data_IF_120268187117
#
_entry.id   IF_120268187117
#
_cell.length_a   1.000
_cell.length_b   1.000
_cell.length_c   1.000
_cell.angle_alpha   90.00
_cell.angle_beta   90.00
_cell.angle_gamma   90.00
#
_symmetry.space_group_name_H-M   'P 1'
#
loop_
_entity.id
_entity.type
_entity.pdbx_description
1 polymer ?
#
# COMPACT_ATOMS: atom_id res chain seq x y z
N UNK A 1 33.85 15.10 -3.65
CA UNK A 1 32.64 15.07 -3.15
C UNK A 1 31.55 16.31 -3.22
N UNK A 2 32.59 17.56 -3.18
CA UNK A 2 31.62 18.70 -3.61
C UNK A 2 31.29 19.29 -5.08
N UNK A 3 31.47 18.45 -6.14
CA UNK A 3 30.83 18.85 -6.95
C UNK A 3 29.36 18.52 -7.77
N UNK A 4 28.71 17.26 -6.90
CA UNK A 4 27.72 17.06 -7.07
C UNK A 4 26.58 17.68 -6.24
N UNK A 5 26.75 18.45 -5.44
CA UNK A 5 26.14 19.40 -4.78
C UNK A 5 25.58 20.31 -5.68
N UNK A 6 26.39 21.04 -6.23
CA UNK A 6 26.14 22.46 -7.41
C UNK A 6 25.24 22.27 -8.07
N UNK A 7 25.08 20.94 -8.50
CA UNK A 7 23.63 20.42 -9.51
C UNK A 7 22.35 20.45 -9.41
N UNK A 8 22.04 19.97 -7.81
CA UNK A 8 20.92 19.78 -7.43
C UNK A 8 20.04 20.99 -6.92
N UNK A 9 20.90 22.09 -6.76
CA UNK A 9 20.10 23.66 -6.62
C UNK A 9 20.15 24.20 -7.97
N UNK A 10 19.39 24.10 -8.87
CA UNK A 10 19.40 24.54 -9.98
C UNK A 10 18.37 25.54 -9.61
N UNK A 11 18.51 27.12 -9.86
CA UNK A 11 17.80 28.38 -9.97
C UNK A 11 16.55 28.05 -9.97
N UNK A 12 15.90 28.49 -9.35
CA UNK A 12 14.81 29.17 -9.23
C UNK A 12 14.80 30.35 -8.11
N UNK A 13 15.32 32.25 -8.90
CA UNK A 13 15.48 32.81 -7.86
C UNK A 13 14.50 33.43 -7.46
N UNK A 14 14.30 33.98 -5.65
CA UNK A 14 13.43 35.19 -5.72
C UNK A 14 14.56 35.89 -4.44
N UNK A 15 15.07 36.48 -5.35
CA UNK A 15 15.63 37.97 -4.26
C UNK A 15 14.26 38.05 -3.36
N UNK A 16 14.41 39.03 -2.82
CA UNK A 16 14.04 39.77 -2.15
C UNK A 16 13.08 39.81 -0.10
N UNK A 17 14.16 40.63 0.30
CA UNK A 17 14.51 41.87 1.12
C UNK A 17 15.99 42.11 1.83
N UNK A 18 16.03 43.66 1.08
CA UNK A 18 16.94 44.73 2.21
C UNK A 18 15.95 44.95 3.04
N UNK A 19 16.14 45.28 3.91
CA UNK A 19 15.18 46.00 5.07
C UNK A 19 15.38 47.73 5.18
N UNK A 20 15.00 48.03 4.50
CA UNK A 20 14.74 49.38 4.19
C UNK A 20 13.48 49.78 5.73
N UNK A 21 14.35 50.79 6.72
CA UNK A 21 13.18 51.09 7.57
C UNK A 21 12.27 51.87 7.15
N UNK A 22 11.06 51.30 6.74
CA UNK A 22 9.89 52.15 6.32
C UNK A 22 9.28 52.25 7.91
N UNK A 23 8.96 53.52 7.82
CA UNK A 23 8.33 54.00 9.06
C UNK A 23 6.88 53.94 8.93
N UNK A 24 6.17 53.02 9.46
CA UNK A 24 4.45 52.59 9.76
C UNK A 24 4.02 53.47 10.39
N UNK A 25 2.65 53.81 10.05
CA UNK A 25 2.34 54.52 11.39
C UNK A 25 1.41 52.77 12.30
N UNK A 26 1.51 53.81 13.60
CA UNK A 26 0.99 52.97 14.59
C UNK A 26 -0.20 52.65 14.48
N UNK A 27 -0.66 51.15 14.47
CA UNK A 27 -1.65 50.52 14.51
C UNK A 27 -2.58 50.17 16.09
N UNK A 28 -3.58 50.85 16.22
CA UNK A 28 -4.36 50.62 17.17
C UNK A 28 -4.57 49.34 17.73
N UNK A 29 -4.14 48.73 19.11
CA UNK A 29 -3.98 47.58 19.74
C UNK A 29 -5.39 47.28 19.16
N UNK A 30 -5.66 45.95 18.85
CA UNK A 30 -6.96 45.07 18.75
C UNK A 30 -7.84 44.70 20.68
N UNK A 31 -6.83 44.90 21.48
CA UNK A 31 -7.07 44.72 22.88
C UNK A 31 -7.78 46.18 23.43
N UNK A 32 -8.91 46.41 23.55
CA UNK A 32 -8.92 47.67 24.57
C UNK A 32 -8.64 47.73 26.10
N UNK A 33 -7.75 48.88 26.35
CA UNK A 33 -7.27 48.84 28.13
C UNK A 33 -8.54 48.81 28.82
N UNK A 34 -8.22 48.18 29.12
CA UNK A 34 -9.49 48.11 30.86
C UNK A 34 -9.38 49.25 31.57
N UNK A 35 -10.76 49.68 31.34
CA UNK A 35 -11.21 51.29 32.09
C UNK A 35 -10.70 51.16 33.61
N UNK A 36 -10.04 51.98 34.07
CA UNK A 36 -9.13 52.11 35.66
C UNK A 36 -10.04 52.69 36.35
N UNK A 37 -11.32 53.01 36.34
CA UNK A 37 -12.63 53.50 36.63
C UNK A 37 -13.81 52.31 37.38
N UNK A 38 -13.53 52.06 38.49
CA UNK A 38 -14.96 51.30 38.73
C UNK A 38 -16.27 52.08 38.09
N UNK A 39 -17.29 51.53 37.57
CA UNK A 39 -17.82 51.80 37.00
C UNK A 39 -19.13 51.99 37.60
N UNK A 40 -19.66 53.41 38.16
CA UNK A 40 -20.45 53.54 39.10
C UNK A 40 -21.26 54.48 38.29
N UNK A 41 -22.42 53.26 36.76
CA UNK A 41 -23.20 54.07 36.38
C UNK A 41 -24.56 53.58 37.12
N UNK A 42 -25.49 53.92 37.57
CA UNK A 42 -27.04 54.37 38.06
C UNK A 42 -28.12 54.16 36.55
N UNK A 43 -27.65 53.00 35.75
CA UNK A 43 -28.70 52.73 35.12
C UNK A 43 -28.17 51.51 34.35
N UNK A 44 -28.99 50.25 34.79
CA UNK A 44 -29.89 49.17 34.33
C UNK A 44 -30.16 48.24 35.54
N UNK A 45 -30.97 48.42 35.94
CA UNK A 45 -32.11 47.76 36.62
C UNK A 45 -32.03 45.96 36.29
N UNK A 46 -32.18 45.40 37.26
CA UNK A 46 -31.81 43.93 37.39
C UNK A 46 -32.93 43.47 36.28
N UNK A 47 -32.01 42.17 35.86
CA UNK A 47 -32.49 40.79 35.09
C UNK A 47 -31.99 39.76 36.29
N UNK A 48 -32.45 38.91 36.50
CA UNK A 48 -32.10 38.12 37.37
C UNK A 48 -31.50 36.94 36.79
N UNK A 49 -30.43 36.37 37.23
CA UNK A 49 -30.02 34.78 37.16
C UNK A 49 -29.83 34.38 38.88
N UNK A 50 -30.55 33.92 39.11
CA UNK A 50 -30.40 32.90 40.75
C UNK A 50 -29.77 31.71 40.06
N UNK A 51 -28.74 31.58 40.25
CA UNK A 51 -28.02 30.25 39.42
C UNK A 51 -26.93 29.90 41.18
N UNK A 52 -27.37 29.04 42.00
CA UNK A 52 -26.59 29.06 43.31
C UNK A 52 -25.10 28.67 43.30
N UNK A 53 -24.39 29.75 43.76
CA UNK A 53 -23.19 29.52 44.41
C UNK A 53 -22.21 28.50 43.36
N UNK A 54 -21.71 28.23 42.13
CA UNK A 54 -21.18 27.94 41.71
C UNK A 54 -19.43 28.51 42.20
N UNK A 55 -19.56 28.72 43.59
CA UNK A 55 -18.32 29.33 44.10
C UNK A 55 -17.01 28.12 44.40
N UNK A 56 -16.92 27.20 43.42
CA UNK A 56 -15.48 26.71 43.54
C UNK A 56 -14.66 27.60 43.35
N UNK A 57 -13.72 27.51 44.04
CA UNK A 57 -12.34 27.90 43.83
C UNK A 57 -11.82 27.72 42.54
N UNK A 58 -11.31 29.15 42.20
CA UNK A 58 -10.58 29.12 40.98
C UNK A 58 -10.24 27.95 40.25
N UNK A 59 -9.17 27.72 40.91
CA UNK A 59 -8.19 26.65 40.88
C UNK A 59 -9.18 25.23 41.00
N UNK A 60 -10.09 25.19 41.57
CA UNK A 60 -11.38 23.76 41.37
C UNK A 60 -11.70 23.85 40.11
N UNK A 61 -11.85 24.77 39.70
CA UNK A 61 -12.19 24.95 38.38
C UNK A 61 -11.72 24.55 37.32
N UNK A 62 -10.23 25.27 37.46
CA UNK A 62 -9.24 25.00 36.26
C UNK A 62 -8.26 23.97 36.10
N UNK A 63 -8.59 22.74 37.75
CA UNK A 63 -8.19 21.29 37.77
C UNK A 63 -9.28 20.43 37.32
N UNK A 64 -10.66 21.02 37.09
CA UNK A 64 -11.66 20.25 36.77
C UNK A 64 -11.22 20.40 34.90
N UNK A 65 -11.34 21.42 34.49
CA UNK A 65 -11.13 21.76 33.08
C UNK A 65 -9.99 21.10 32.73
N UNK A 66 -8.54 21.35 33.29
CA UNK A 66 -7.21 20.17 33.21
C UNK A 66 -7.65 18.97 32.92
N UNK A 67 -8.35 18.41 33.76
CA UNK A 67 -8.69 16.96 33.85
C UNK A 67 -9.33 16.56 32.17
N UNK A 68 -10.71 17.39 32.23
CA UNK A 68 -11.96 17.54 31.09
C UNK A 68 -10.61 17.43 29.58
N UNK A 69 -9.82 18.71 29.35
CA UNK A 69 -9.45 18.88 28.76
C UNK A 69 -8.01 17.26 28.23
N UNK A 70 -7.22 16.94 29.44
CA UNK A 70 -6.25 15.94 29.31
C UNK A 70 -6.99 14.89 28.80
N UNK A 71 -8.18 14.46 29.50
CA UNK A 71 -8.69 13.29 29.18
C UNK A 71 -9.30 13.09 27.71
N UNK A 72 -9.92 14.21 26.69
CA UNK A 72 -10.24 13.82 25.80
C UNK A 72 -8.90 13.74 24.83
N UNK A 73 -7.58 14.72 24.96
CA UNK A 73 -6.89 14.53 24.23
C UNK A 73 -5.88 13.48 24.18
N UNK A 74 -5.91 12.69 25.46
CA UNK A 74 -5.60 10.81 25.66
C UNK A 74 -6.30 10.35 25.09
N UNK A 75 -7.71 10.33 24.10
CA UNK A 75 -8.58 9.56 24.03
C UNK A 75 -8.37 9.54 22.68
N UNK A 76 -8.25 10.98 22.16
CA UNK A 76 -8.40 11.63 20.81
C UNK A 76 -6.32 11.06 20.12
N UNK A 77 -5.64 10.92 21.10
CA UNK A 77 -4.14 10.61 20.70
C UNK A 77 -3.90 9.01 20.70
N UNK A 78 -4.85 8.50 20.98
CA UNK A 78 -4.85 7.17 21.67
C UNK A 78 -6.15 5.92 20.61
N UNK A 79 -6.68 6.68 19.79
CA UNK A 79 -7.71 6.72 18.70
C UNK A 79 -6.95 6.97 17.61
N UNK A 80 -5.83 7.40 17.25
CA UNK A 80 -5.42 8.09 16.14
C UNK A 80 -3.87 7.28 16.15
N UNK A 81 -3.01 6.69 17.15
CA UNK A 81 -2.48 5.70 17.54
C UNK A 81 -2.92 4.39 16.74
N UNK A 82 -4.03 4.12 17.57
CA UNK A 82 -5.05 2.59 17.07
C UNK A 82 -5.05 2.46 15.63
N UNK A 83 -5.46 3.59 14.95
CA UNK A 83 -5.48 3.50 13.49
C UNK A 83 -4.52 3.38 12.98
N UNK A 84 -3.37 4.21 13.35
CA UNK A 84 -2.04 3.91 12.41
C UNK A 84 -1.61 2.87 12.63
N UNK A 85 -1.86 1.95 13.70
CA UNK A 85 -1.09 0.44 14.31
C UNK A 85 -1.79 -0.44 13.15
N UNK A 86 -3.54 -0.52 13.64
CA UNK A 86 -4.22 -1.33 12.44
C UNK A 86 -3.67 -1.13 11.08
N UNK A 87 -3.53 0.39 10.21
CA UNK A 87 -2.69 0.57 8.91
C UNK A 87 -1.20 -0.17 8.72
N UNK A 88 -0.46 -0.26 9.82
CA UNK A 88 0.69 -0.34 9.77
C UNK A 88 0.48 -2.23 9.79
N UNK A 89 -0.55 -3.14 10.26
CA UNK A 89 -0.84 -3.98 10.20
C UNK A 89 -1.45 -4.68 9.24
N UNK A 90 -2.14 -3.80 8.90
CA UNK A 90 -3.44 -4.18 7.22
C UNK A 90 -2.23 -4.06 6.11
N UNK A 91 -1.48 -3.38 6.21
CA UNK A 91 0.01 -2.83 5.05
C UNK A 91 0.76 -3.92 5.05
N UNK A 92 1.07 -4.70 6.20
CA UNK A 92 2.17 -5.56 6.42
C UNK A 92 1.49 -6.78 6.07
N UNK A 93 0.12 -7.29 6.03
CA UNK A 93 -0.94 -8.61 5.24
C UNK A 93 -0.52 -8.19 4.05
N UNK A 94 -0.91 -6.93 3.56
CA UNK A 94 -1.27 -6.73 2.14
C UNK A 94 0.26 -7.40 1.34
N UNK A 95 1.66 -6.60 1.95
CA UNK A 95 2.78 -7.09 1.69
C UNK A 95 2.88 -8.66 1.30
N UNK A 96 2.93 -9.31 2.32
CA UNK A 96 3.04 -10.53 2.60
C UNK A 96 2.15 -11.29 1.61
N UNK A 97 0.61 -10.93 1.48
CA UNK A 97 -0.27 -11.32 0.20
C UNK A 97 0.62 -11.16 -0.84
N UNK A 98 1.12 -9.96 -1.06
CA UNK A 98 1.52 -9.78 -2.61
C UNK A 98 3.20 -10.52 -2.60
N UNK A 99 3.69 -11.01 -1.76
CA UNK A 99 4.68 -12.14 -2.02
C UNK A 99 4.60 -13.11 -1.80
N UNK A 100 4.20 -13.43 -1.11
CA UNK A 100 2.86 -15.12 -1.84
C UNK A 100 2.68 -14.99 -3.04
N UNK A 101 1.98 -14.25 -3.70
CA UNK A 101 1.42 -14.45 -4.86
C UNK A 101 2.62 -14.22 -5.94
N UNK A 102 3.50 -13.09 -5.78
CA UNK A 102 4.49 -13.24 -6.40
C UNK A 102 6.00 -14.75 -6.56
N UNK A 103 5.65 -15.20 -5.28
CA UNK A 103 6.43 -16.67 -5.39
C UNK A 103 5.52 -17.76 -5.78
N UNK A 104 4.32 -17.67 -5.41
CA UNK A 104 3.38 -18.78 -6.52
C UNK A 104 3.72 -18.42 -8.21
N UNK A 105 4.15 -17.40 -8.83
CA UNK A 105 4.17 -16.91 -10.23
C UNK A 105 5.77 -17.42 -10.69
N UNK A 106 6.70 -17.48 -9.64
CA UNK A 106 7.72 -17.61 -9.91
C UNK A 106 8.15 -19.16 -10.10
N UNK A 107 7.19 -20.18 -8.82
CA UNK A 107 7.74 -21.51 -9.42
C UNK A 107 6.99 -22.14 -10.91
N UNK A 108 6.06 -21.32 -11.45
CA UNK A 108 5.83 -21.98 -12.65
C UNK A 108 6.64 -21.69 -13.47
N UNK A 109 7.03 -20.12 -13.56
CA UNK A 109 8.57 -20.09 -14.65
C UNK A 109 9.62 -20.91 -14.89
N UNK A 110 10.37 -21.28 -15.73
CA UNK A 110 11.89 -21.89 -16.18
C UNK A 110 12.52 -21.59 -14.79
N UNK A 111 13.34 -22.76 -14.64
CA UNK A 111 14.76 -22.81 -13.87
C UNK A 111 15.42 -22.02 -14.65
N UNK A 112 16.01 -20.84 -13.71
CA UNK A 112 16.85 -19.92 -13.94
C UNK A 112 16.26 -18.63 -14.63
N UNK A 113 14.83 -18.64 -13.98
CA UNK A 113 14.65 -17.14 -13.72
C UNK A 113 14.90 -16.30 -13.01
N UNK A 114 15.28 -15.00 -13.18
CA UNK A 114 16.04 -14.24 -12.09
C UNK A 114 14.74 -13.92 -10.82
N UNK A 115 15.08 -14.05 -9.67
CA UNK A 115 14.38 -13.72 -8.38
C UNK A 115 13.95 -12.11 -8.63
N UNK A 116 14.14 -11.56 -9.53
CA UNK A 116 13.51 -10.41 -9.23
C UNK A 116 11.78 -9.33 -9.68
N UNK A 117 11.42 -8.91 -9.31
CA UNK A 117 10.08 -8.58 -9.07
C UNK A 117 9.52 -8.47 -11.27
N UNK A 118 10.44 -7.31 -11.62
CA UNK A 118 10.33 -7.23 -13.21
C UNK A 118 10.48 -8.44 -13.98
N UNK A 119 11.71 -9.24 -13.57
CA UNK A 119 12.36 -10.30 -14.34
C UNK A 119 11.02 -11.61 -14.60
N UNK A 120 10.31 -11.48 -13.14
CA UNK A 120 9.44 -12.66 -12.99
C UNK A 120 8.46 -12.08 -14.18
N UNK A 121 7.53 -10.69 -14.07
CA UNK A 121 6.51 -10.90 -14.36
C UNK A 121 6.86 -10.99 -16.21
N UNK A 122 7.88 -10.10 -16.86
CA UNK A 122 8.90 -9.83 -18.01
C UNK A 122 8.46 -11.67 -18.74
N UNK A 123 9.54 -12.31 -17.59
CA UNK A 123 9.39 -13.95 -18.18
C UNK A 123 8.14 -14.38 -17.86
N UNK A 124 7.06 -14.37 -17.48
CA UNK A 124 5.67 -14.77 -17.09
C UNK A 124 4.81 -13.78 -18.67
N UNK A 125 5.15 -13.21 -19.09
CA UNK A 125 4.46 -12.54 -19.82
C UNK A 125 5.09 -13.05 -21.34
N UNK A 126 6.32 -13.42 -21.87
CA UNK A 126 7.06 -14.32 -22.26
C UNK A 126 6.58 -15.58 -22.38
N UNK A 127 6.36 -16.44 -21.47
CA UNK A 127 6.00 -17.84 -21.19
C UNK A 127 4.17 -18.32 -21.25
N UNK A 128 3.29 -17.02 -21.34
CA UNK A 128 2.11 -17.04 -21.46
C UNK A 128 2.36 -17.36 -22.92
N UNK A 129 3.08 -16.38 -23.60
CA UNK A 129 2.88 -15.98 -25.38
C UNK A 129 3.40 -17.72 -25.70
N UNK A 130 4.23 -17.31 -25.42
CA UNK A 130 4.99 -19.20 -25.85
C UNK A 130 4.04 -20.17 -26.03
N UNK A 131 3.12 -20.39 -24.77
CA UNK A 131 2.25 -21.85 -24.61
C UNK A 131 1.21 -21.39 -25.26
N UNK A 132 0.61 -20.32 -25.91
CA UNK A 132 -0.20 -20.03 -26.68
C UNK A 132 -0.59 -19.88 -27.77
N UNK A 133 1.16 -19.79 -28.33
CA UNK A 133 1.52 -20.42 -29.90
C UNK A 133 1.95 -21.65 -29.69
N UNK A 134 2.47 -22.62 -29.08
CA UNK A 134 2.84 -24.05 -29.18
C UNK A 134 1.12 -24.45 -29.08
N UNK A 135 0.32 -24.02 -28.16
CA UNK A 135 -0.98 -24.58 -28.22
C UNK A 135 -1.64 -24.25 -29.43
N UNK A 136 -2.08 -23.28 -30.26
CA UNK A 136 -2.71 -23.14 -31.41
C UNK A 136 -1.32 -24.19 -32.70
N UNK A 137 -0.35 -24.44 -32.60
CA UNK A 137 0.58 -25.18 -33.33
C UNK A 137 -0.16 -26.45 -33.05
N UNK A 138 -0.29 -27.31 -31.87
CA UNK A 138 -0.70 -28.16 -31.53
C UNK A 138 -2.01 -28.63 -31.72
N UNK A 139 -2.68 -27.49 -31.86
CA UNK A 139 -4.45 -27.67 -32.32
C UNK A 139 -4.10 -27.35 -33.53
N UNK A 140 -3.64 -27.08 -34.32
CA UNK A 140 -3.62 -27.13 -36.12
C UNK A 140 -2.92 -28.56 -36.47
N UNK A 141 -2.36 -28.97 -36.00
CA UNK A 141 -1.31 -30.10 -35.82
C UNK A 141 -2.64 -31.28 -35.29
N UNK A 142 -3.13 -31.44 -34.60
CA UNK A 142 -3.97 -32.57 -34.16
C UNK A 142 -5.55 -32.37 -34.87
N UNK A 143 -6.16 -31.16 -35.17
CA UNK A 143 -7.17 -31.33 -36.28
C UNK A 143 -6.58 -31.89 -38.02
N UNK A 144 -5.60 -31.07 -38.44
CA UNK A 144 -4.82 -32.21 -39.63
C UNK A 144 -4.73 -33.48 -39.27
N UNK A 145 -4.13 -34.09 -38.40
CA UNK A 145 -3.93 -35.44 -38.05
C UNK A 145 -5.29 -36.11 -37.96
N UNK A 146 -6.33 -35.44 -36.98
CA UNK A 146 -7.68 -36.08 -37.28
C UNK A 146 -8.51 -36.07 -38.65
N UNK A 147 -8.26 -35.04 -39.46
CA UNK A 147 -8.58 -34.95 -40.57
C UNK A 147 -7.99 -36.23 -42.04
N UNK A 148 -6.88 -36.10 -41.40
CA UNK A 148 -6.15 -37.22 -42.04
C UNK A 148 -6.45 -38.76 -41.72
N UNK A 149 -6.75 -39.09 -40.71
CA UNK A 149 -6.77 -40.70 -40.28
C UNK A 149 -8.61 -40.47 -40.32
N UNK A 150 -9.63 -39.64 -40.58
CA UNK A 150 -10.59 -39.79 -40.55
C UNK A 150 -11.07 -39.70 -42.29
N UNK A 151 -10.20 -39.35 -43.42
CA UNK A 151 -10.14 -39.80 -44.87
C UNK A 151 -9.54 -40.71 -44.92
N UNK A 152 -8.82 -41.82 -43.66
CA UNK A 152 -8.37 -43.06 -43.82
C UNK A 152 -9.33 -44.04 -42.93
N UNK A 153 -10.67 -43.77 -42.95
CA UNK A 153 -11.40 -44.41 -41.61
C UNK A 153 -12.15 -45.98 -42.48
N UNK A 154 -11.61 -45.50 -44.14
CA UNK A 154 -11.82 -46.83 -45.21
C UNK A 154 -11.18 -47.86 -45.27
N UNK A 155 -9.92 -47.69 -44.24
CA UNK A 155 -9.08 -48.94 -44.08
C UNK A 155 -8.90 -49.39 -42.75
N UNK A 156 -10.41 -49.91 -42.26
CA UNK A 156 -10.22 -51.18 -41.31
C UNK A 156 -9.07 -51.91 -41.25
N UNK A 157 -8.03 -51.80 -39.87
CA UNK A 157 -7.39 -52.96 -39.90
C UNK A 157 -6.01 -53.17 -40.63
N UNK A 158 -5.62 -52.29 -41.01
CA UNK A 158 -3.68 -52.63 -41.28
C UNK A 158 -2.99 -53.56 -39.82
N UNK A 159 -3.88 -55.00 -39.67
CA UNK A 159 -3.03 -55.81 -38.67
C UNK A 159 -1.67 -55.76 -38.75
N UNK A 160 -0.74 -54.68 -38.41
CA UNK A 160 0.42 -54.47 -38.39
C UNK A 160 1.08 -55.71 -36.77
N UNK A 161 1.89 -57.03 -37.65
CA UNK A 161 2.08 -57.92 -36.93
C UNK A 161 3.62 -57.69 -36.65
N UNK A 162 3.89 -56.82 -35.55
CA UNK A 162 4.99 -56.61 -35.21
C UNK A 162 5.46 -57.95 -34.53
N UNK A 163 6.33 -58.55 -35.34
CA UNK A 163 7.14 -59.55 -34.33
C UNK A 163 8.14 -58.64 -33.41
N UNK A 164 7.98 -58.58 -32.34
CA UNK A 164 9.13 -58.40 -31.15
C UNK A 164 9.77 -59.54 -31.12
N UNK A 165 10.93 -59.75 -31.84
CA UNK A 165 11.82 -60.64 -31.30
C UNK A 165 12.09 -60.42 -29.80
N UNK A 166 11.31 -61.21 -28.75
CA UNK A 166 11.92 -60.86 -27.07
C UNK A 166 13.23 -60.69 -26.72
N UNK A 167 13.81 -60.04 -26.53
CA UNK A 167 15.24 -59.61 -25.70
C UNK A 167 14.62 -60.01 -24.27
N UNK A 168 15.38 -61.38 -24.50
CA UNK A 168 15.68 -62.55 -23.13
C UNK A 168 16.62 -61.23 -22.47
N UNK A 169 15.93 -60.67 -21.32
CA UNK A 169 16.03 -60.30 -20.11
C UNK A 169 15.24 -61.50 -18.96
N UNK A 170 16.75 -62.35 -18.74
CA UNK A 170 16.50 -63.35 -17.83
C UNK A 170 16.50 -62.29 -16.60
N UNK A 171 15.47 -63.13 -15.71
CA UNK A 171 14.93 -63.08 -14.61
C UNK A 171 16.40 -62.75 -13.53
N UNK A 172 16.78 -61.07 -13.27
CA UNK A 172 17.27 -60.97 -12.08
C UNK A 172 16.50 -60.08 -11.16
N UNK A 173 15.31 -60.67 -10.31
CA UNK A 173 15.32 -59.97 -9.08
C UNK A 173 16.13 -60.46 -8.36
N UNK A 174 17.42 -59.69 -7.72
CA UNK A 174 17.25 -59.28 -6.18
C UNK A 174 18.02 -58.15 -5.83
N UNK A 175 16.74 -57.01 -5.34
CA UNK A 175 17.60 -56.42 -4.38
C UNK A 175 16.40 -56.51 -3.43
N UNK A 176 16.54 -56.95 -2.24
CA UNK A 176 16.40 -57.38 -0.81
C UNK A 176 17.50 -56.73 -0.15
N UNK A 177 17.36 -54.72 0.52
CA UNK A 177 17.10 -54.44 1.33
C UNK A 177 16.91 -53.06 1.61
#
# INVERSE_FOLDING_TARGET
MDELIKLLLGEHGTIWYETTPVLQPVRPSAFQPYPKTPRTEPWLEADGCNNGVRSGNINKRLIEFLRKTNWVSVISKDEKKQRCLKHMMKERIRREKQKKCYFALYSMLPLGTKNDKNSIVQTATMTVRELEMEREELQRNNNELLVNLGGNANNEGAKIRARIDDPSYELITCWRF
#
